data_IF_524140495707
#
_entry.id   IF_524140495707
#
_cell.length_a   1.000
_cell.length_b   1.000
_cell.length_c   1.000
_cell.angle_alpha   90.00
_cell.angle_beta   90.00
_cell.angle_gamma   90.00
#
_symmetry.space_group_name_H-M   'P 1'
#
loop_
_entity.id
_entity.type
_entity.pdbx_description
1 polymer ?
#
# COMPACT_ATOMS: atom_id res chain seq x y z
N UNK A 1 10.77 0.78 45.17
CA UNK A 1 9.46 1.21 44.52
C UNK A 1 8.03 0.96 44.82
N UNK A 2 7.59 2.57 45.23
CA UNK A 2 6.45 2.59 45.96
C UNK A 2 4.96 2.30 45.13
N UNK A 3 4.37 2.40 45.85
CA UNK A 3 2.64 1.60 45.28
C UNK A 3 2.06 2.93 43.97
N UNK A 4 2.65 3.56 43.71
CA UNK A 4 2.23 4.67 42.66
C UNK A 4 3.06 4.42 41.20
N UNK A 5 4.17 4.15 41.81
CA UNK A 5 5.42 3.78 40.75
C UNK A 5 5.02 1.71 40.31
N UNK A 6 4.73 1.22 40.90
CA UNK A 6 4.06 -0.01 41.20
C UNK A 6 2.66 0.38 39.65
N UNK A 7 1.69 1.20 39.99
CA UNK A 7 0.48 1.59 39.45
C UNK A 7 0.81 2.03 38.05
N UNK A 8 1.74 2.97 37.78
CA UNK A 8 2.32 3.64 36.60
C UNK A 8 2.69 2.46 36.10
N UNK A 9 3.82 1.91 36.17
CA UNK A 9 4.19 0.34 35.49
C UNK A 9 3.07 -0.67 34.69
N UNK A 10 1.84 -0.66 35.92
CA UNK A 10 1.09 -1.56 35.95
C UNK A 10 -0.05 -0.87 34.45
N UNK A 11 -0.23 0.31 34.63
CA UNK A 11 -1.06 1.02 33.75
C UNK A 11 -0.37 0.97 32.29
N UNK A 12 1.21 0.92 32.06
CA UNK A 12 1.89 1.25 31.41
C UNK A 12 1.99 0.21 30.52
N UNK A 13 2.28 -1.01 31.23
CA UNK A 13 2.10 -2.93 30.85
C UNK A 13 0.59 -2.75 30.02
N UNK A 14 -0.52 -2.69 30.85
CA UNK A 14 -1.87 -2.62 30.06
C UNK A 14 -1.68 -2.10 29.17
N UNK A 15 -1.58 -0.57 29.27
CA UNK A 15 -1.24 -0.06 27.64
C UNK A 15 -0.96 -0.40 26.60
N UNK A 16 0.34 -0.28 26.91
CA UNK A 16 1.53 -1.11 25.96
C UNK A 16 1.15 -2.26 25.61
N UNK A 17 1.06 -3.03 26.38
CA UNK A 17 0.06 -4.39 25.94
C UNK A 17 -1.05 -4.38 24.80
N UNK A 18 -2.26 -3.50 24.73
CA UNK A 18 -3.07 -3.24 24.54
C UNK A 18 -3.08 -2.47 22.99
N UNK A 19 -2.53 -1.51 23.22
CA UNK A 19 -1.72 -0.71 22.26
C UNK A 19 -0.89 -1.80 21.11
N UNK A 20 0.20 -3.11 21.51
CA UNK A 20 0.52 -3.74 20.68
C UNK A 20 -0.24 -4.74 20.35
N UNK A 21 -1.32 -4.83 21.12
CA UNK A 21 -2.31 -5.90 20.31
C UNK A 21 -2.82 -5.91 19.08
N UNK A 22 -3.62 -4.18 19.51
CA UNK A 22 -4.63 -3.49 18.67
C UNK A 22 -4.03 -2.96 17.31
N UNK A 23 -2.32 -2.44 17.23
CA UNK A 23 -2.23 -1.63 16.62
C UNK A 23 -1.06 -2.35 15.73
N UNK A 24 -0.47 -3.43 16.31
CA UNK A 24 1.05 -4.19 15.64
C UNK A 24 0.79 -5.61 15.59
N UNK A 25 0.28 -6.48 16.26
CA UNK A 25 0.17 -7.76 16.47
C UNK A 25 -1.14 -8.35 15.22
N UNK A 26 -2.27 -7.78 15.02
CA UNK A 26 -3.05 -8.07 13.61
C UNK A 26 -2.71 -8.27 12.11
N UNK A 27 -1.47 -6.80 12.23
CA UNK A 27 -0.77 -7.02 10.86
C UNK A 27 -0.01 -8.01 10.87
N UNK A 28 0.95 -8.60 11.89
CA UNK A 28 2.01 -9.66 11.76
C UNK A 28 1.75 -10.80 11.19
N UNK A 29 0.37 -11.20 11.68
CA UNK A 29 -0.40 -12.17 10.92
C UNK A 29 -1.03 -12.09 9.89
N UNK A 30 -1.01 -11.14 9.58
CA UNK A 30 -2.01 -10.17 8.54
C UNK A 30 -2.15 -11.29 7.07
N UNK A 31 -3.31 -11.65 6.69
CA UNK A 31 -3.29 -12.56 5.14
C UNK A 31 -2.71 -11.93 4.11
N UNK A 32 -2.27 -10.82 3.96
CA UNK A 32 -1.71 -10.42 2.67
C UNK A 32 -0.69 -10.74 2.48
N UNK A 33 -0.68 -11.38 0.76
CA UNK A 33 0.27 -11.50 0.15
C UNK A 33 1.92 -11.08 0.62
N UNK A 34 2.42 -11.55 0.96
CA UNK A 34 4.06 -10.89 0.90
C UNK A 34 4.40 -11.00 -0.06
N UNK A 35 5.42 -10.77 -0.57
CA UNK A 35 6.01 -10.17 -2.13
C UNK A 35 7.20 -12.00 -2.39
N UNK A 36 7.26 -12.51 -2.88
CA UNK A 36 8.46 -13.49 -2.57
C UNK A 36 9.31 -13.01 -3.32
N UNK A 37 10.86 -13.76 -3.35
CA UNK A 37 11.79 -12.80 -4.13
C UNK A 37 12.01 -12.79 -5.39
N UNK A 38 11.23 -14.26 -5.87
CA UNK A 38 10.89 -14.25 -7.40
C UNK A 38 9.68 -13.17 -7.70
N UNK A 39 8.95 -12.72 -7.26
CA UNK A 39 8.11 -11.23 -6.97
C UNK A 39 8.79 -10.08 -7.38
N UNK A 40 9.76 -10.29 -6.56
CA UNK A 40 10.61 -9.11 -6.67
C UNK A 40 11.79 -8.84 -7.52
N UNK A 41 12.21 -10.18 -8.48
CA UNK A 41 12.53 -9.88 -9.44
C UNK A 41 12.02 -10.03 -10.77
N UNK A 42 10.92 -10.55 -11.14
CA UNK A 42 9.95 -10.54 -11.90
C UNK A 42 9.22 -9.24 -12.01
N UNK A 43 9.19 -8.35 -10.73
CA UNK A 43 8.56 -6.96 -10.49
C UNK A 43 8.71 -6.21 -11.68
N UNK A 44 7.68 -5.53 -11.92
CA UNK A 44 8.03 -4.34 -13.11
C UNK A 44 7.79 -4.56 -14.81
N UNK A 45 7.88 -5.82 -15.13
CA UNK A 45 7.18 -6.34 -16.39
C UNK A 45 5.72 -6.93 -17.15
N UNK A 46 5.55 -6.40 -17.51
CA UNK A 46 3.67 -6.57 -17.56
C UNK A 46 3.83 -8.59 -18.23
N UNK A 47 3.65 -9.61 -17.65
CA UNK A 47 3.50 -10.94 -18.23
C UNK A 47 2.24 -11.20 -19.15
N UNK A 48 2.42 -11.39 -20.30
CA UNK A 48 1.56 -11.20 -21.26
C UNK A 48 0.59 -12.85 -21.31
N UNK A 49 1.29 -13.58 -20.96
CA UNK A 49 1.18 -15.15 -20.45
C UNK A 49 -0.04 -15.19 -19.77
N UNK A 50 -0.13 -14.17 -18.74
CA UNK A 50 -0.99 -14.06 -17.11
C UNK A 50 -2.02 -12.80 -17.40
N UNK A 51 -2.64 -12.95 -18.32
CA UNK A 51 -3.69 -11.56 -18.29
C UNK A 51 -5.03 -12.36 -17.25
N UNK A 52 -5.21 -13.61 -17.36
CA UNK A 52 -6.45 -13.95 -17.07
C UNK A 52 -6.50 -14.07 -14.89
N UNK A 53 -7.15 -13.32 -14.09
CA UNK A 53 -7.02 -13.78 -13.01
C UNK A 53 -8.54 -14.25 -12.41
N UNK A 54 -8.68 -14.02 -10.72
CA UNK A 54 -9.46 -14.37 -10.13
C UNK A 54 -10.64 -13.98 -8.42
N UNK A 55 -10.68 -13.07 -8.83
CA UNK A 55 -11.39 -12.05 -7.44
C UNK A 55 -13.25 -12.89 -6.79
N UNK A 56 -12.43 -13.38 -5.30
CA UNK A 56 -13.61 -13.95 -4.73
C UNK A 56 -14.70 -15.09 -5.86
N UNK A 57 -13.80 -15.55 -6.60
CA UNK A 57 -14.65 -16.86 -7.60
C UNK A 57 -15.29 -16.07 -8.80
N UNK A 58 -14.97 -14.94 -9.00
CA UNK A 58 -15.11 -13.95 -10.79
C UNK A 58 -13.78 -13.98 -11.45
N UNK A 59 -14.13 -14.25 -12.51
CA UNK A 59 -13.03 -14.09 -13.21
C UNK A 59 -12.81 -12.76 -13.69
N UNK A 60 -11.55 -12.18 -14.03
CA UNK A 60 -10.87 -11.05 -13.96
C UNK A 60 -10.11 -11.12 -15.28
N UNK A 61 -9.69 -9.71 -15.98
CA UNK A 61 -8.72 -9.65 -16.80
C UNK A 61 -7.97 -8.34 -16.44
N UNK A 62 -6.29 -8.63 -16.27
CA UNK A 62 -5.72 -7.67 -15.72
C UNK A 62 -5.53 -6.67 -16.81
N UNK A 63 -5.15 -5.66 -16.44
CA UNK A 63 -5.20 -4.21 -17.48
C UNK A 63 -3.24 -4.08 -17.68
N UNK A 64 -3.58 -3.85 -19.26
CA UNK A 64 -2.10 -3.74 -20.26
C UNK A 64 -1.84 -2.23 -19.49
N UNK A 65 -0.36 -2.87 -18.91
CA UNK A 65 0.27 -1.53 -18.83
C UNK A 65 1.58 -1.35 -20.19
N UNK A 66 1.20 -0.74 -20.76
CA UNK A 66 2.85 -0.28 -21.98
C UNK A 66 3.75 -0.38 -21.27
N UNK A 67 5.31 -0.87 -21.49
CA UNK A 67 6.66 -0.41 -21.52
C UNK A 67 6.18 1.07 -21.50
N UNK A 68 7.38 1.58 -20.25
CA UNK A 68 7.48 2.80 -19.67
C UNK A 68 8.18 3.53 -21.08
N UNK A 69 7.62 4.28 -22.39
CA UNK A 69 8.15 4.92 -22.93
C UNK A 69 8.95 5.72 -21.94
N UNK A 70 10.23 5.64 -22.60
CA UNK A 70 11.76 6.55 -21.90
C UNK A 70 10.62 7.96 -21.41
N UNK A 71 10.37 8.30 -20.40
CA UNK A 71 9.50 9.34 -19.81
C UNK A 71 10.85 10.48 -19.55
N UNK A 72 10.77 11.13 -20.83
CA UNK A 72 11.79 12.11 -20.87
C UNK A 72 11.45 12.74 -19.64
N UNK A 73 12.72 12.83 -18.55
CA UNK A 73 12.52 13.15 -17.16
C UNK A 73 11.14 14.41 -17.25
N UNK A 74 10.31 13.90 -17.12
CA UNK A 74 9.20 14.37 -16.56
C UNK A 74 9.50 15.05 -15.06
N UNK A 75 10.37 16.62 -15.30
CA UNK A 75 10.42 16.87 -14.31
C UNK A 75 9.92 16.61 -13.19
N UNK A 76 10.67 15.76 -11.73
CA UNK A 76 10.34 15.86 -10.46
C UNK A 76 11.31 17.27 -10.56
N UNK A 77 10.56 18.18 -10.80
CA UNK A 77 11.21 19.37 -9.83
C UNK A 77 10.92 19.17 -8.56
N UNK A 78 12.62 18.91 -7.98
CA UNK A 78 12.67 19.24 -6.54
C UNK A 78 12.94 20.44 -6.26
N UNK A 79 11.33 21.08 -6.24
CA UNK A 79 11.00 22.29 -5.21
C UNK A 79 11.11 21.06 -4.17
N UNK A 80 12.45 21.85 -2.97
CA UNK A 80 12.84 21.53 -1.77
C UNK A 80 11.79 21.29 -0.70
N UNK A 81 10.20 21.39 -1.00
CA UNK A 81 9.37 20.92 -0.17
C UNK A 81 8.55 19.48 0.05
N UNK A 82 8.69 19.29 1.47
CA UNK A 82 8.52 17.59 1.89
C UNK A 82 7.77 16.98 1.27
N UNK A 83 7.56 16.42 0.29
CA UNK A 83 6.64 15.61 0.21
C UNK A 83 5.83 14.54 0.81
N UNK A 84 4.44 14.27 1.41
CA UNK A 84 3.75 13.12 2.24
C UNK A 84 2.40 12.79 1.28
N UNK A 85 2.24 11.33 1.82
CA UNK A 85 1.10 10.73 1.41
C UNK A 85 0.08 10.67 3.15
N UNK A 86 -1.14 11.33 2.63
CA UNK A 86 -1.91 11.04 3.69
C UNK A 86 -3.11 10.13 3.23
N UNK A 87 -3.54 9.26 4.21
CA UNK A 87 -4.87 8.10 3.88
C UNK A 87 -5.62 8.70 4.68
N UNK A 88 -7.14 9.00 4.58
CA UNK A 88 -7.68 8.95 5.39
C UNK A 88 -8.83 7.45 5.04
N UNK A 89 -8.84 6.85 6.23
CA UNK A 89 -9.27 5.55 6.30
C UNK A 89 -11.05 5.54 6.14
N UNK A 90 -11.56 7.22 7.15
CA UNK A 90 -13.04 6.75 7.58
C UNK A 90 -13.88 7.71 5.59
N UNK A 91 -12.61 8.66 5.36
CA UNK A 91 -13.38 8.95 4.21
C UNK A 91 -13.07 8.49 3.07
N UNK A 92 -12.40 7.03 2.98
CA UNK A 92 -11.87 6.78 1.89
C UNK A 92 -11.03 7.44 0.78
N UNK A 93 -10.37 8.03 1.61
CA UNK A 93 -9.19 9.26 0.16
C UNK A 93 -8.11 9.09 0.78
N UNK A 94 -6.76 9.21 -0.54
CA UNK A 94 -5.41 9.64 -0.75
C UNK A 94 -5.69 10.93 -0.79
N UNK A 95 -4.47 11.50 0.17
CA UNK A 95 -3.88 13.19 -0.57
C UNK A 95 -2.74 12.74 -0.40
N UNK A 96 -2.00 13.53 -1.57
CA UNK A 96 -0.73 13.81 -1.50
C UNK A 96 -0.44 15.55 -1.59
N UNK A 97 0.69 15.82 -1.23
CA UNK A 97 1.19 17.01 -0.79
C UNK A 97 2.66 17.56 -1.18
N UNK A 98 2.63 18.53 -1.55
CA UNK A 98 4.04 18.63 -1.35
C UNK A 98 4.43 19.75 -0.53
N UNK A 99 4.72 20.14 0.69
CA UNK A 99 4.39 20.82 1.92
C UNK A 99 3.29 21.09 2.06
N UNK A 100 2.55 22.66 2.28
CA UNK A 100 1.58 22.17 2.67
C UNK A 100 0.21 22.40 1.63
N UNK A 101 0.61 22.33 0.33
CA UNK A 101 -0.16 22.09 -1.08
C UNK A 101 -0.44 20.70 -0.98
N UNK A 102 -2.09 20.64 -1.27
CA UNK A 102 -2.58 19.17 -1.88
C UNK A 102 -2.43 19.44 -3.07
N UNK A 103 -1.46 18.35 -3.75
CA UNK A 103 -1.53 18.24 -5.84
C UNK A 103 -2.02 16.91 -5.77
N UNK A 104 -2.74 16.36 -4.92
CA UNK A 104 -3.60 15.12 -5.05
C UNK A 104 -4.73 15.00 -4.54
N UNK A 105 -5.88 14.65 -4.89
CA UNK A 105 -7.09 13.99 -4.34
C UNK A 105 -7.40 13.08 -4.84
N UNK A 106 -7.59 11.66 -4.15
CA UNK A 106 -7.81 10.49 -4.73
C UNK A 106 -9.05 9.42 -4.29
N UNK A 107 -10.27 9.01 -4.21
CA UNK A 107 -11.17 8.00 -3.35
C UNK A 107 -10.48 6.61 -3.83
N UNK A 108 -9.94 5.83 -2.86
CA UNK A 108 -9.65 4.20 -2.47
C UNK A 108 -10.46 3.91 -1.92
N UNK A 109 -10.18 2.13 -1.75
CA UNK A 109 -10.95 1.18 -1.15
C UNK A 109 -9.50 0.46 -0.43
N UNK A 110 -9.96 0.76 1.04
CA UNK A 110 -9.34 0.53 2.05
C UNK A 110 -9.68 -0.99 2.21
N UNK A 111 -8.93 -1.62 3.56
CA UNK A 111 -9.31 -2.88 3.73
C UNK A 111 -10.33 -3.68 4.27
N UNK A 112 -11.19 -4.02 4.03
CA UNK A 112 -12.69 -4.69 4.28
C UNK A 112 -12.32 -6.44 4.77
N UNK A 113 -11.60 -7.02 4.47
CA UNK A 113 -11.63 -8.52 4.78
C UNK A 113 -9.88 -8.92 5.74
N UNK A 114 -9.79 -7.32 5.52
CA UNK A 114 -7.89 -7.75 6.17
C UNK A 114 -7.88 -6.05 7.09
N UNK A 115 -7.65 -5.61 8.01
CA UNK A 115 -7.39 -4.24 8.40
C UNK A 115 -6.35 -3.45 7.40
N UNK A 116 -6.28 -1.86 7.29
CA UNK A 116 -5.13 -1.43 6.67
C UNK A 116 -4.44 -1.00 7.67
N UNK A 117 -3.20 -1.02 8.19
CA UNK A 117 -2.71 -0.28 9.34
C UNK A 117 -2.66 0.84 9.36
N UNK A 118 -2.64 1.78 10.70
CA UNK A 118 -2.81 3.32 10.83
C UNK A 118 -1.18 3.18 11.54
N UNK A 119 -1.04 4.63 11.10
CA UNK A 119 0.31 5.29 11.59
C UNK A 119 0.94 6.02 10.84
N UNK A 120 2.68 5.89 10.97
CA UNK A 120 3.26 6.99 10.21
C UNK A 120 4.40 5.73 9.57
N UNK A 121 4.24 5.53 8.27
CA UNK A 121 4.94 4.97 7.02
C UNK A 121 6.09 5.80 6.10
N UNK A 122 6.94 4.56 5.47
CA UNK A 122 7.46 5.30 4.17
C UNK A 122 7.16 4.11 3.36
N UNK A 123 7.00 4.73 2.12
CA UNK A 123 7.21 3.86 0.75
C UNK A 123 8.62 3.22 0.83
N UNK A 124 9.21 1.50 0.59
CA UNK A 124 10.24 1.10 0.60
C UNK A 124 10.30 0.06 -0.37
N UNK A 125 9.79 -0.04 -1.69
CA UNK A 125 9.33 -0.56 -2.68
C UNK A 125 8.90 -0.43 -3.38
N UNK A 126 8.72 -0.11 -5.08
CA UNK A 126 7.82 -0.32 -6.12
C UNK A 126 8.25 -0.86 -6.89
N UNK A 127 7.12 -0.96 -7.99
CA UNK A 127 7.19 -1.95 -8.94
C UNK A 127 5.95 -1.59 -9.77
N UNK A 128 6.40 -1.78 -10.97
CA UNK A 128 5.21 -1.31 -12.42
C UNK A 128 3.85 -2.37 -12.13
N UNK A 129 4.56 -3.54 -12.38
CA UNK A 129 3.57 -4.87 -12.18
C UNK A 129 3.86 -5.93 -10.99
N UNK A 130 3.23 -6.19 -10.57
CA UNK A 130 3.35 -7.10 -9.50
C UNK A 130 2.07 -8.44 -9.50
N UNK A 131 2.44 -9.86 -9.38
CA UNK A 131 1.17 -10.68 -8.72
C UNK A 131 1.08 -10.18 -7.66
N UNK A 132 -0.23 -10.54 -7.22
CA UNK A 132 -1.02 -10.44 -5.76
C UNK A 132 -1.27 -11.77 -6.13
N UNK A 133 -1.90 -12.97 -4.23
CA UNK A 133 -2.65 -13.82 -4.64
C UNK A 133 -2.79 -14.18 -2.98
N UNK A 134 -3.71 -14.24 -2.57
CA UNK A 134 -4.43 -14.46 -0.95
C UNK A 134 -5.66 -14.76 -0.72
N UNK A 135 -6.08 -14.50 0.80
CA UNK A 135 -6.73 -15.07 1.07
C UNK A 135 -7.79 -16.33 1.04
N UNK A 136 -8.24 -16.84 1.01
CA UNK A 136 -8.80 -18.42 1.75
C UNK A 136 -9.96 -18.38 0.46
N UNK A 137 -10.58 -19.38 -0.11
CA UNK A 137 -11.27 -20.09 -1.13
C UNK A 137 -12.62 -20.48 -0.03
N UNK A 138 -11.83 -21.65 1.26
CA UNK A 138 -12.90 -21.61 2.58
C UNK A 138 -13.64 -20.25 2.87
N UNK A 139 -13.06 -19.41 2.85
CA UNK A 139 -14.43 -17.99 3.33
C UNK A 139 -15.08 -17.33 2.35
N UNK A 140 -14.77 -17.57 0.68
CA UNK A 140 -15.04 -17.27 -0.43
C UNK A 140 -14.16 -15.79 -1.01
N UNK A 141 -12.73 -15.27 -0.31
CA UNK A 141 -12.04 -14.43 -0.37
C UNK A 141 -10.91 -14.66 -0.58
N UNK A 142 -10.59 -15.44 -1.73
CA UNK A 142 -9.60 -15.93 -2.54
C UNK A 142 -9.37 -15.12 -3.57
N UNK A 143 -8.43 -14.77 -3.58
CA UNK A 143 -7.87 -13.94 -5.22
C UNK A 143 -6.40 -14.40 -5.65
N UNK A 144 -6.51 -14.40 -6.74
CA UNK A 144 -5.22 -14.61 -7.81
C UNK A 144 -5.26 -13.74 -8.92
N UNK A 145 -3.99 -12.82 -8.58
CA UNK A 145 -4.45 -10.97 -9.20
C UNK A 145 -2.98 -11.14 -10.32
N UNK A 146 -3.01 -11.33 -11.54
CA UNK A 146 -1.87 -11.39 -12.12
C UNK A 146 -1.55 -9.80 -12.55
N UNK A 147 -0.27 -9.43 -12.73
CA UNK A 147 -0.05 -7.92 -13.36
C UNK A 147 -0.84 -7.00 -12.45
N UNK A 148 -0.63 -6.79 -11.08
CA UNK A 148 -1.54 -5.67 -10.48
C UNK A 148 -0.36 -4.14 -10.86
N UNK A 149 -0.97 -3.29 -11.38
CA UNK A 149 -0.28 -2.06 -11.84
C UNK A 149 0.49 -1.31 -10.79
N UNK A 150 1.15 -0.49 -10.93
CA UNK A 150 1.84 0.62 -9.91
C UNK A 150 2.03 0.60 -8.74
N UNK A 151 2.17 -0.47 -8.25
CA UNK A 151 2.28 -1.10 -6.51
C UNK A 151 3.44 -0.22 -6.13
N UNK A 152 3.07 0.05 -5.09
CA UNK A 152 3.85 0.88 -3.55
C UNK A 152 3.66 0.26 -2.37
N UNK A 153 4.66 -0.50 -2.22
CA UNK A 153 4.88 -1.19 -1.09
C UNK A 153 5.18 -0.05 0.30
N UNK A 154 4.36 0.14 1.49
CA UNK A 154 5.11 1.08 2.35
C UNK A 154 5.13 0.02 3.72
N UNK A 155 6.16 0.58 4.29
CA UNK A 155 6.56 -0.26 5.79
C UNK A 155 7.02 0.84 6.65
N UNK A 156 7.31 0.24 8.05
CA UNK A 156 8.08 0.82 9.20
C UNK A 156 8.99 -0.36 10.00
N UNK A 157 9.12 0.37 10.62
CA UNK A 157 10.08 -0.94 11.79
C UNK A 157 9.27 -1.97 12.48
N UNK A 158 7.84 -1.70 12.66
CA UNK A 158 6.92 -2.11 13.53
C UNK A 158 6.12 -3.16 12.49
N UNK A 159 5.93 -2.99 11.27
CA UNK A 159 5.15 -3.22 9.50
C UNK A 159 6.17 -3.22 8.79
N UNK A 160 7.09 -4.02 8.52
CA UNK A 160 7.71 -4.11 7.40
C UNK A 160 7.13 -3.71 6.51
N UNK A 161 7.45 -3.60 4.74
CA UNK A 161 7.39 -3.23 3.61
C UNK A 161 6.89 -4.90 3.25
N UNK A 162 7.48 -5.60 3.74
CA UNK A 162 7.20 -7.53 3.08
C UNK A 162 6.56 -8.01 3.59
N UNK A 163 5.43 -7.17 4.74
CA UNK A 163 4.21 -7.48 4.74
C UNK A 163 3.18 -7.39 3.54
N UNK A 164 3.38 -6.73 2.58
CA UNK A 164 2.56 -7.13 1.43
C UNK A 164 1.59 -5.40 1.33
N UNK A 165 1.56 -4.59 2.44
CA UNK A 165 1.10 -3.68 2.72
C UNK A 165 1.17 -2.56 1.27
N UNK A 166 -0.10 -2.04 0.34
CA UNK A 166 0.96 -1.50 -0.69
C UNK A 166 -0.72 -0.42 -1.25
N UNK A 167 0.03 0.63 -2.54
CA UNK A 167 -0.86 1.13 -2.89
C UNK A 167 -0.97 0.72 -4.58
N UNK A 168 -2.09 0.67 -4.99
CA UNK A 168 -1.70 0.15 -6.28
C UNK A 168 -3.07 0.28 -7.28
N UNK A 169 -2.97 0.14 -8.59
CA UNK A 169 -3.88 0.20 -9.56
C UNK A 169 -5.15 -1.18 -9.06
N UNK A 170 -6.29 -1.02 -9.52
CA UNK A 170 -7.12 -2.39 -9.30
C UNK A 170 -7.53 -2.66 -10.48
N UNK A 171 -8.33 -3.75 -11.22
CA UNK A 171 -8.73 -3.86 -12.46
C UNK A 171 -10.15 -4.81 -12.04
N UNK A 172 -10.06 -5.09 -10.50
CA UNK A 172 -11.53 -6.10 -10.05
C UNK A 172 -12.54 -5.80 -9.72
N UNK A 173 -12.49 -4.43 -9.39
CA UNK A 173 -13.59 -3.31 -8.95
C UNK A 173 -13.84 -2.41 -9.38
N UNK A 174 -14.55 -1.22 -9.16
CA UNK A 174 -14.69 -0.40 -9.47
C UNK A 174 -15.16 0.41 -8.36
N UNK A 175 -15.91 0.19 -7.10
CA UNK A 175 -16.58 0.46 -5.43
C UNK A 175 -15.70 1.34 -5.18
N UNK A 176 -14.74 2.61 -5.37
CA UNK A 176 -13.96 3.56 -4.79
C UNK A 176 -14.67 4.22 -3.65
N UNK A 177 -13.85 4.68 -3.23
CA UNK A 177 -15.18 5.33 -1.60
C UNK A 177 -15.48 4.46 -0.92
N UNK A 178 -15.58 2.96 -1.01
CA UNK A 178 -16.01 2.00 -0.16
C UNK A 178 -14.98 1.02 -0.08
N UNK A 179 -14.88 0.82 1.50
CA UNK A 179 -13.70 -0.48 1.86
C UNK A 179 -13.78 -1.56 0.59
N UNK A 180 -13.28 -2.37 0.14
CA UNK A 180 -12.82 -3.74 -0.31
C UNK A 180 -11.69 -4.24 -0.80
N UNK A 181 -10.51 -4.11 0.12
CA UNK A 181 -9.59 -4.72 -0.24
C UNK A 181 -9.20 -5.71 0.89
N UNK A 182 -8.09 -6.44 1.17
CA UNK A 182 -7.40 -7.13 2.40
C UNK A 182 -6.30 -6.51 3.15
N UNK A 183 -6.47 -5.11 2.78
CA UNK A 183 -5.23 -4.51 3.68
C UNK A 183 -4.67 -3.69 3.07
N UNK A 184 -4.84 -3.73 1.39
CA UNK A 184 -4.08 -2.52 0.74
C UNK A 184 -5.00 -1.62 0.22
N UNK A 185 -4.60 -0.29 -0.02
CA UNK A 185 -4.90 0.85 -0.33
C UNK A 185 -5.38 0.78 -2.03
N UNK A 186 -6.69 0.02 -2.43
CA UNK A 186 -7.11 -0.19 -3.81
C UNK A 186 -7.33 1.46 -4.56
N UNK A 187 -6.63 1.68 -5.85
CA UNK A 187 -7.06 2.77 -6.33
C UNK A 187 -7.06 2.35 -8.08
N UNK A 188 -7.97 3.97 -8.29
CA UNK A 188 -8.17 3.77 -9.58
C UNK A 188 -6.65 3.88 -10.59
N UNK A 189 -6.81 3.20 -11.59
CA UNK A 189 -4.88 2.84 -12.51
C UNK A 189 -4.53 4.02 -12.59
N UNK A 190 -5.11 4.64 -13.40
CA UNK A 190 -5.24 6.27 -13.74
C UNK A 190 -4.12 7.32 -12.31
N UNK A 191 -4.96 6.90 -10.99
CA UNK A 191 -4.71 7.24 -9.95
C UNK A 191 -3.62 6.88 -9.60
N UNK A 192 -3.25 5.33 -9.01
CA UNK A 192 -2.33 4.88 -8.88
C UNK A 192 -1.13 5.11 -9.76
N UNK A 193 -1.20 5.14 -10.75
CA UNK A 193 0.06 5.73 -12.30
C UNK A 193 0.51 7.00 -11.66
N UNK A 194 -0.89 7.93 -11.42
CA UNK A 194 0.04 9.57 -10.82
C UNK A 194 0.74 9.37 -9.82
N UNK A 195 0.12 8.45 -8.89
CA UNK A 195 0.80 8.85 -7.48
C UNK A 195 2.13 7.54 -7.94
N UNK A 196 2.13 6.93 -8.19
CA UNK A 196 3.74 6.40 -8.55
C UNK A 196 4.42 7.19 -9.04
N UNK A 197 4.66 7.78 -9.99
CA UNK A 197 5.36 8.48 -10.80
C UNK A 197 5.99 9.71 -9.67
N UNK A 198 4.76 10.20 -8.92
CA UNK A 198 5.01 11.25 -8.40
C UNK A 198 5.73 10.90 -7.26
N UNK A 199 5.82 9.64 -6.25
CA UNK A 199 6.39 9.29 -5.17
C UNK A 199 7.78 9.28 -4.87
N UNK A 200 8.29 9.46 -4.13
CA UNK A 200 9.58 8.91 -3.99
C UNK A 200 9.95 7.21 -3.18
N UNK A 201 10.35 6.57 -3.66
CA UNK A 201 11.59 6.89 -4.16
C UNK A 201 11.65 7.27 -6.02
N UNK A 202 12.70 7.60 -6.45
CA UNK A 202 12.75 8.19 -7.71
C UNK A 202 13.34 6.51 -8.42
N UNK A 203 12.27 6.38 -9.80
CA UNK A 203 12.34 5.15 -10.52
C UNK A 203 14.11 4.93 -11.14
N UNK A 204 14.39 6.23 -11.34
CA UNK A 204 15.57 6.37 -12.18
C UNK A 204 15.84 5.75 -13.54
N UNK A 205 14.61 5.50 -14.24
CA UNK A 205 14.45 4.87 -15.28
C UNK A 205 14.13 3.08 -15.12
N UNK A 206 14.20 2.69 -14.22
CA UNK A 206 14.12 1.47 -13.43
C UNK A 206 12.54 1.21 -13.07
N UNK A 207 11.74 -0.09 -13.66
CA UNK A 207 10.68 -0.41 -13.68
C UNK A 207 10.20 -1.16 -12.32
N UNK A 208 11.48 -1.10 -10.84
CA UNK A 208 11.12 -1.29 -9.91
C UNK A 208 12.29 -1.05 -9.30
N UNK A 209 11.89 -0.46 -8.16
CA UNK A 209 13.03 0.25 -6.76
C UNK A 209 12.88 0.43 -5.81
N UNK A 210 13.64 -0.11 -4.93
CA UNK A 210 13.86 -0.27 -3.76
C UNK A 210 14.65 0.88 -2.88
N UNK A 211 13.82 1.35 -2.05
CA UNK A 211 14.57 2.84 -1.04
C UNK A 211 15.70 2.66 -0.56
N UNK A 212 16.27 3.77 -0.94
CA UNK A 212 17.67 3.84 0.24
C UNK A 212 17.80 4.82 0.71
N UNK A 213 19.02 5.22 1.82
CA UNK A 213 19.25 6.84 2.31
C UNK A 213 19.18 7.78 1.63
N UNK A 214 19.96 7.48 0.01
CA UNK A 214 20.18 8.65 -1.12
C UNK A 214 18.98 8.37 -1.69
N UNK A 215 18.09 7.89 -1.76
CA UNK A 215 16.87 7.75 -2.81
C UNK A 215 15.23 7.54 -1.24
N UNK A 216 15.64 8.14 -0.25
CA UNK A 216 14.58 7.68 0.31
C UNK A 216 12.61 7.38 0.03
N UNK A 217 11.89 6.72 0.69
CA UNK A 217 10.65 7.15 0.09
C UNK A 217 9.71 8.32 0.65
N UNK A 218 8.61 8.30 -0.08
CA UNK A 218 7.76 9.40 0.64
C UNK A 218 7.46 9.12 2.00
N UNK A 219 7.03 9.90 2.81
CA UNK A 219 6.14 9.95 3.98
C UNK A 219 4.58 9.43 3.38
N UNK A 220 4.42 8.60 4.51
CA UNK A 220 2.90 7.58 4.28
C UNK A 220 2.00 7.82 5.66
N UNK A 221 1.09 8.60 5.79
CA UNK A 221 0.73 8.99 6.83
C UNK A 221 -1.05 8.54 6.98
N UNK A 222 -1.18 7.35 7.82
CA UNK A 222 -2.71 6.88 7.62
C UNK A 222 -3.19 6.83 9.07
N UNK A 223 -4.32 7.21 8.79
CA UNK A 223 -5.44 7.58 10.03
C UNK A 223 -6.72 7.04 9.68
N UNK A 224 -7.45 7.33 11.06
CA UNK A 224 -9.32 7.15 10.65
C UNK A 224 -9.89 5.79 10.83
N UNK A 225 -10.60 5.64 10.89
CA UNK A 225 -11.33 4.27 11.05
C UNK A 225 -12.08 3.75 9.99
N UNK A 226 -11.94 2.67 9.56
CA UNK A 226 -12.66 2.46 7.86
C UNK A 226 -13.82 1.66 8.33
N UNK A 227 -14.98 2.40 7.70
CA UNK A 227 -16.35 2.23 7.72
C UNK A 227 -16.60 0.65 7.56
N UNK A 228 -17.42 0.30 8.52
CA UNK A 228 -18.88 -0.53 8.09
C UNK A 228 -18.77 -0.80 6.93
N UNK A 229 -18.83 -1.86 5.85
CA UNK A 229 -19.54 -2.19 4.63
C UNK A 229 -20.78 -2.57 4.59
#
# INVERSE_FOLDING_TARGET
MNLAQKLLLGAALVFGGAYLYFSVLPYHFSPQYQPTKEDLELGGVYDKSKEHGTWHGQNTLSYYIPEPRKLAQVLGDTNGAAKRIEVDLTNQHVYAFEGDKKVFDFLISSGKWGLTPTGTFTIQYKTRSQLMKGGTQALGTYYYLPNVPYVQFFGNSEIPWSKGFSFHGTYWHNNFGHPMSHGCINMRIEDAEKLYYWATPELNGKASIKATSENPGTPVIIYGITPAS
#
